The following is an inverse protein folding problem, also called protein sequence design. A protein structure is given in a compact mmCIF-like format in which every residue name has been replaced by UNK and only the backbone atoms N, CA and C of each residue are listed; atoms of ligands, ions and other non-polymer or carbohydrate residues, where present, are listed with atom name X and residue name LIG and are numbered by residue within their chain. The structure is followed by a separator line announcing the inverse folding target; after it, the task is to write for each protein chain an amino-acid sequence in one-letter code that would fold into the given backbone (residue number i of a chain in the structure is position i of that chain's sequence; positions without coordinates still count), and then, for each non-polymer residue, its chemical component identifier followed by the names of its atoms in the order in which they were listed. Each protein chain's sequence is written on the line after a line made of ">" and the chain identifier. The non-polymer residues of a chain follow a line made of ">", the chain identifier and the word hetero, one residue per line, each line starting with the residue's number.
data_IF_800740199504
#
_entry.id   IF_800740199504
#
_cell.length_a   1.000
_cell.length_b   1.000
_cell.length_c   1.000
_cell.angle_alpha   90.00
_cell.angle_beta   90.00
_cell.angle_gamma   90.00
#
_symmetry.space_group_name_H-M   'P 1'
#
loop_
_entity.id
_entity.type
_entity.pdbx_description
1 polymer ?
#
# COMPACT_ATOMS: atom_id res chain seq x y z
N UNK A 1 24.41 -18.36 -6.83
CA UNK A 1 23.33 -17.57 -7.25
C UNK A 1 22.76 -16.87 -5.95
N UNK A 2 22.29 -15.85 -5.87
CA UNK A 2 21.76 -15.37 -5.04
C UNK A 2 20.35 -15.83 -4.18
N UNK A 3 20.15 -15.60 -3.23
CA UNK A 3 19.36 -15.80 -2.34
C UNK A 3 18.37 -14.81 -1.60
N UNK A 4 17.55 -13.88 -2.65
CA UNK A 4 16.82 -12.72 -2.00
C UNK A 4 16.10 -12.88 -0.79
N UNK A 5 16.08 -11.88 0.21
CA UNK A 5 14.83 -12.29 1.07
C UNK A 5 13.31 -11.38 0.47
N UNK A 6 13.96 -10.03 -0.50
CA UNK A 6 12.83 -10.04 -1.20
C UNK A 6 12.48 -9.61 -2.41
N UNK A 7 11.78 -9.87 -3.75
CA UNK A 7 11.99 -9.74 -4.52
C UNK A 7 11.07 -8.74 -5.26
N UNK A 8 11.15 -7.60 -5.91
CA UNK A 8 9.93 -6.76 -6.05
C UNK A 8 10.11 -6.93 -7.95
N UNK A 9 8.66 -6.75 -8.58
CA UNK A 9 8.79 -6.63 -10.12
C UNK A 9 7.68 -5.96 -10.43
N UNK A 10 7.97 -4.95 -11.15
CA UNK A 10 6.92 -4.41 -12.59
C UNK A 10 6.72 -4.56 -13.46
N UNK A 11 5.03 -4.61 -13.58
CA UNK A 11 4.90 -4.86 -15.38
C UNK A 11 4.80 -6.10 -15.79
N UNK A 12 5.38 -6.95 -16.47
CA UNK A 12 5.92 -8.47 -17.28
C UNK A 12 6.54 -8.95 -15.87
N UNK A 13 8.01 -7.91 -15.21
CA UNK A 13 8.74 -8.41 -14.22
C UNK A 13 8.21 -8.52 -12.90
N UNK A 14 6.33 -7.72 -12.58
CA UNK A 14 5.54 -8.29 -11.88
C UNK A 14 5.00 -9.37 -12.01
N UNK A 15 4.67 -10.21 -13.14
CA UNK A 15 4.08 -11.49 -13.59
C UNK A 15 5.00 -12.22 -13.11
N UNK A 16 6.63 -11.75 -13.84
CA UNK A 16 7.59 -13.20 -13.05
C UNK A 16 7.88 -13.74 -11.90
N UNK A 17 7.68 -12.10 -11.00
CA UNK A 17 7.83 -12.08 -9.27
C UNK A 17 6.78 -12.84 -8.64
N UNK A 18 5.80 -13.17 -9.49
CA UNK A 18 4.30 -13.75 -8.85
C UNK A 18 4.49 -15.38 -8.83
N UNK A 19 5.16 -15.71 -9.73
CA UNK A 19 5.50 -17.22 -10.55
C UNK A 19 6.84 -17.92 -9.07
N UNK A 20 7.41 -16.87 -9.01
CA UNK A 20 8.08 -16.89 -7.60
C UNK A 20 7.86 -18.11 -6.08
N UNK A 21 8.47 -19.14 -5.68
CA UNK A 21 8.12 -19.88 -4.64
C UNK A 21 9.18 -19.46 -3.49
N UNK A 22 8.64 -19.33 -2.49
CA UNK A 22 9.21 -19.57 -1.21
C UNK A 22 10.74 -18.38 -0.94
N UNK A 23 10.11 -17.22 -1.39
CA UNK A 23 10.40 -16.03 -0.91
C UNK A 23 9.51 -14.67 -1.14
N UNK A 24 9.61 -13.54 0.17
CA UNK A 24 8.62 -12.10 0.03
C UNK A 24 8.63 -11.58 -1.61
N UNK A 25 7.31 -11.24 -1.77
CA UNK A 25 7.24 -11.21 -3.41
C UNK A 25 6.21 -9.64 -3.06
N UNK A 26 6.55 -8.22 -3.94
CA UNK A 26 5.75 -7.33 -4.28
C UNK A 26 5.72 -7.46 -6.12
N UNK A 27 4.80 -7.27 -6.12
CA UNK A 27 3.89 -7.56 -7.35
C UNK A 27 3.50 -5.91 -8.03
N UNK A 28 4.23 -4.97 -8.76
CA UNK A 28 3.63 -3.85 -8.96
C UNK A 28 3.20 -3.73 -10.60
N UNK A 29 1.75 -3.58 -10.40
CA UNK A 29 1.05 -3.43 -12.00
C UNK A 29 1.51 -4.29 -12.65
N UNK A 30 1.20 -6.14 -11.74
CA UNK A 30 1.66 -7.25 -12.58
C UNK A 30 0.76 -7.14 -14.15
N UNK A 31 1.34 -7.55 -15.10
CA UNK A 31 0.52 -7.87 -16.35
C UNK A 31 0.28 -8.85 -16.36
N UNK A 32 -0.79 -9.68 -16.02
CA UNK A 32 -0.57 -10.96 -16.01
C UNK A 32 -1.56 -11.46 -17.59
N UNK A 33 -1.87 -10.73 -17.93
CA UNK A 33 -2.75 -10.62 -19.32
C UNK A 33 -2.14 -9.84 -20.55
N UNK A 34 -0.72 -10.23 -20.57
CA UNK A 34 0.42 -10.16 -21.66
C UNK A 34 -0.03 -10.38 -23.00
N UNK A 35 -0.52 -11.62 -22.69
CA UNK A 35 -0.59 -11.92 -24.53
C UNK A 35 -2.47 -11.41 -25.01
N UNK A 36 -3.17 -11.73 -24.11
CA UNK A 36 -4.21 -10.45 -24.92
C UNK A 36 -4.11 -9.38 -24.93
N UNK A 37 -3.25 -8.46 -23.94
CA UNK A 37 -2.82 -7.22 -24.52
C UNK A 37 -1.66 -6.90 -25.72
N UNK A 38 -1.73 -8.02 -25.91
CA UNK A 38 -0.73 -7.64 -27.22
C UNK A 38 -1.65 -7.90 -28.49
N UNK A 39 -2.69 -8.40 -28.31
CA UNK A 39 -3.65 -8.85 -29.13
C UNK A 39 -4.45 -7.55 -29.39
N UNK A 40 -5.16 -7.12 -27.87
CA UNK A 40 -5.97 -6.07 -28.41
C UNK A 40 -5.46 -4.67 -28.65
N UNK A 41 -4.02 -4.54 -28.17
CA UNK A 41 -3.38 -3.31 -28.70
C UNK A 41 -2.65 -3.54 -30.02
N UNK A 42 -2.94 -4.17 -30.82
CA UNK A 42 -2.26 -4.82 -31.90
C UNK A 42 -0.92 -4.59 -31.91
N UNK A 43 -0.26 -5.19 -31.22
CA UNK A 43 1.32 -5.02 -30.91
C UNK A 43 2.09 -5.77 -31.51
N UNK A 44 1.77 -6.55 -32.40
CA UNK A 44 2.54 -7.77 -33.32
C UNK A 44 2.89 -6.65 -34.45
N UNK A 45 4.48 -6.64 -34.59
CA UNK A 45 4.90 -6.05 -35.29
C UNK A 45 6.47 -5.26 -34.97
N UNK A 46 6.80 -4.26 -35.31
CA UNK A 46 7.41 -3.48 -34.97
C UNK A 46 7.30 -2.60 -34.09
N UNK A 47 7.86 -2.39 -32.93
CA UNK A 47 7.45 -1.73 -31.68
C UNK A 47 9.26 -1.31 -31.11
N UNK A 48 8.93 0.20 -30.40
CA UNK A 48 10.05 0.72 -29.95
C UNK A 48 10.02 0.92 -28.62
N UNK A 49 11.30 0.45 -27.76
CA UNK A 49 10.96 0.61 -26.30
C UNK A 49 10.76 1.69 -25.53
N UNK A 50 10.08 2.16 -24.25
CA UNK A 50 9.91 3.14 -23.71
C UNK A 50 11.06 4.31 -23.29
N UNK A 51 12.01 3.00 -23.14
CA UNK A 51 13.34 3.61 -22.29
C UNK A 51 14.49 3.22 -23.07
N UNK A 52 15.52 4.25 -23.39
CA UNK A 52 16.68 4.13 -23.96
C UNK A 52 17.35 2.59 -23.34
N UNK A 53 17.79 1.97 -24.19
CA UNK A 53 18.44 0.75 -23.91
C UNK A 53 20.01 0.57 -23.91
N UNK A 54 20.76 -0.03 -23.12
CA UNK A 54 22.08 0.47 -22.82
C UNK A 54 23.18 -0.13 -23.87
N UNK A 55 22.70 -0.91 -24.66
CA UNK A 55 23.28 -1.38 -25.86
C UNK A 55 22.68 -0.80 -27.04
N UNK A 56 21.90 0.37 -27.05
CA UNK A 56 21.57 1.11 -28.53
C UNK A 56 20.25 0.50 -29.12
N UNK A 57 19.88 -0.93 -28.83
CA UNK A 57 19.01 -1.25 -29.42
C UNK A 57 17.62 -0.69 -28.93
N UNK A 58 16.79 0.09 -29.87
CA UNK A 58 15.71 1.07 -29.48
C UNK A 58 14.62 0.10 -29.86
N UNK A 59 14.07 -0.91 -30.60
CA UNK A 59 13.48 -1.10 -31.42
C UNK A 59 13.39 -2.99 -30.92
N UNK A 60 11.99 -3.42 -31.29
CA UNK A 60 11.94 -4.76 -30.90
C UNK A 60 10.75 -5.27 -32.11
N UNK A 61 10.53 -6.56 -32.58
CA UNK A 61 9.62 -7.20 -32.93
C UNK A 61 8.87 -8.03 -32.64
N UNK A 62 7.68 -7.95 -31.85
CA UNK A 62 6.76 -8.82 -31.24
C UNK A 62 6.17 -9.78 -32.42
N UNK A 63 6.22 -11.00 -32.25
CA UNK A 63 5.83 -11.79 -33.55
C UNK A 63 4.64 -12.60 -32.00
N UNK A 64 3.45 -13.23 -33.08
CA UNK A 64 2.91 -13.96 -33.06
C UNK A 64 3.26 -15.20 -32.24
N UNK A 65 3.89 -15.46 -32.11
CA UNK A 65 5.17 -16.67 -31.59
C UNK A 65 4.98 -16.30 -30.06
N UNK A 66 5.40 -15.29 -30.01
CA UNK A 66 5.80 -14.38 -28.64
C UNK A 66 4.34 -14.07 -28.08
N UNK A 67 3.61 -13.91 -28.87
CA UNK A 67 2.34 -13.38 -28.10
C UNK A 67 1.75 -15.00 -27.47
N UNK A 68 1.70 -15.92 -28.09
CA UNK A 68 1.39 -17.13 -27.61
C UNK A 68 2.22 -17.77 -26.38
N UNK A 69 3.78 -17.75 -26.65
CA UNK A 69 4.23 -17.73 -25.56
C UNK A 69 3.91 -16.86 -24.22
N UNK A 70 3.87 -15.88 -24.67
CA UNK A 70 3.49 -14.70 -23.08
C UNK A 70 1.81 -15.45 -22.76
N UNK A 71 0.65 -15.97 -23.67
CA UNK A 71 -0.01 -16.47 -23.26
C UNK A 71 0.09 -17.85 -22.24
N UNK A 72 0.81 -18.24 -22.74
CA UNK A 72 1.52 -19.79 -22.29
C UNK A 72 1.83 -19.94 -21.18
N UNK A 73 2.76 -18.71 -20.57
CA UNK A 73 3.67 -18.03 -19.30
C UNK A 73 2.40 -17.70 -18.25
N UNK A 74 1.42 -16.78 -18.89
CA UNK A 74 0.50 -16.50 -18.13
C UNK A 74 -0.21 -17.58 -17.55
N UNK A 75 -0.84 -18.71 -18.30
CA UNK A 75 -1.59 -19.62 -17.36
C UNK A 75 -0.59 -20.02 -16.44
N UNK A 76 0.65 -20.14 -15.89
CA UNK A 76 1.41 -20.28 -15.19
C UNK A 76 1.33 -19.57 -13.60
N UNK A 77 0.94 -18.23 -13.97
CA UNK A 77 0.50 -17.70 -13.14
C UNK A 77 -0.43 -17.97 -11.82
N UNK A 78 -0.52 -17.93 -10.63
CA UNK A 78 -0.86 -18.51 -9.47
C UNK A 78 -1.39 -19.89 -9.57
N UNK A 79 -0.38 -21.15 -10.13
CA UNK A 79 -0.97 -22.02 -9.97
C UNK A 79 0.26 -22.53 -8.95
N UNK A 80 -0.51 -23.17 -8.33
CA UNK A 80 0.26 -24.03 -6.72
C UNK A 80 0.46 -23.23 -6.03
N UNK A 81 -0.36 -22.03 -5.65
CA UNK A 81 -0.60 -20.72 -4.60
C UNK A 81 -0.58 -21.84 -3.07
N UNK A 82 0.17 -21.62 -1.90
CA UNK A 82 -0.24 -22.15 -1.06
C UNK A 82 -0.35 -21.35 0.62
N UNK A 83 -0.49 -21.31 1.30
CA UNK A 83 -1.13 -20.56 2.29
C UNK A 83 -0.12 -19.19 3.04
N UNK A 84 1.36 -20.33 3.19
CA UNK A 84 2.35 -19.18 3.24
C UNK A 84 2.52 -18.35 2.05
N UNK A 85 2.22 -18.30 0.45
CA UNK A 85 2.37 -17.33 -0.34
C UNK A 85 1.37 -16.09 -0.53
N UNK A 86 -0.10 -16.73 0.19
CA UNK A 86 -0.88 -16.40 0.46
C UNK A 86 -0.79 -14.82 1.50
N UNK A 87 0.21 -14.93 2.59
CA UNK A 87 0.64 -14.04 3.14
C UNK A 87 2.23 -13.54 2.71
N UNK A 88 2.98 -13.62 1.69
CA UNK A 88 4.40 -13.33 1.15
C UNK A 88 3.77 -12.43 0.02
N UNK A 89 2.93 -12.07 -0.32
CA UNK A 89 2.99 -11.75 -1.84
C UNK A 89 1.94 -10.40 -1.97
N UNK A 90 2.28 -9.27 -2.21
CA UNK A 90 1.36 -8.34 -2.26
C UNK A 90 1.33 -8.15 -4.00
N UNK A 91 0.91 -7.11 -3.65
CA UNK A 91 0.12 -6.31 -5.37
C UNK A 91 -0.18 -5.22 -5.10
N UNK A 92 0.24 -4.39 -5.81
CA UNK A 92 0.13 -3.19 -5.89
C UNK A 92 -0.25 -2.45 -7.31
N UNK A 93 -1.47 -1.61 -7.60
CA UNK A 93 -1.86 -1.53 -8.35
C UNK A 93 -2.17 0.03 -8.64
N UNK A 94 -2.12 0.65 -9.57
CA UNK A 94 -2.43 1.84 -9.69
C UNK A 94 -4.09 2.08 -10.60
N UNK A 95 -4.69 2.79 -9.43
CA UNK A 95 -6.15 3.50 -10.47
C UNK A 95 -6.70 4.01 -11.88
N UNK A 96 -4.85 5.06 -11.79
CA UNK A 96 -5.09 5.28 -12.84
C UNK A 96 -4.54 4.44 -14.68
N UNK A 97 -4.15 3.49 -13.89
CA UNK A 97 -3.18 2.40 -14.97
C UNK A 97 -3.78 2.29 -15.94
N UNK A 98 -3.49 2.69 -17.59
CA UNK A 98 -3.84 2.69 -18.76
C UNK A 98 -3.77 1.52 -19.08
N UNK A 99 -2.77 0.39 -18.87
CA UNK A 99 -2.31 -0.90 -19.50
C UNK A 99 -2.81 -2.21 -18.95
N UNK A 100 -2.72 -1.83 -17.37
CA UNK A 100 -2.77 -3.41 -16.98
C UNK A 100 -4.16 -2.98 -15.83
N UNK A 101 -5.18 -3.83 -16.09
CA UNK A 101 -6.20 -3.85 -15.50
C UNK A 101 -6.33 -5.22 -14.35
N UNK A 102 -5.27 -5.93 -13.81
CA UNK A 102 -5.73 -7.12 -13.38
C UNK A 102 -5.56 -7.18 -11.76
N UNK A 103 -5.89 -6.08 -11.03
CA UNK A 103 -6.34 -6.22 -9.31
C UNK A 103 -7.41 -7.27 -9.04
N UNK A 104 -8.47 -7.33 -9.90
CA UNK A 104 -9.42 -8.27 -9.24
C UNK A 104 -8.82 -9.89 -9.32
N UNK A 105 -8.15 -9.92 -10.51
CA UNK A 105 -7.51 -11.29 -10.72
C UNK A 105 -7.04 -11.66 -9.59
N UNK A 106 -5.58 -11.15 -9.23
CA UNK A 106 -4.76 -10.94 -7.83
C UNK A 106 -5.35 -10.90 -6.88
N UNK A 107 -6.43 -10.25 -6.10
CA UNK A 107 -7.33 -9.87 -5.69
C UNK A 107 -7.76 -11.40 -5.50
N UNK A 108 -8.29 -12.21 -5.82
CA UNK A 108 -9.07 -13.52 -6.26
C UNK A 108 -8.30 -14.82 -5.63
N UNK A 109 -6.74 -14.39 -5.69
CA UNK A 109 -5.88 -15.00 -5.11
C UNK A 109 -5.06 -14.86 -4.09
N UNK A 110 -4.75 -13.70 -3.50
CA UNK A 110 -3.72 -13.01 -2.31
C UNK A 110 -4.49 -11.49 -1.82
N UNK A 111 -4.57 -11.78 -0.66
CA UNK A 111 -5.69 -11.32 0.09
C UNK A 111 -4.72 -9.33 0.38
N UNK A 112 -3.26 -9.14 0.20
CA UNK A 112 -2.43 -8.22 0.09
C UNK A 112 -2.88 -7.68 -1.65
N UNK A 113 -4.26 -7.01 -1.78
CA UNK A 113 -4.22 -6.32 -3.34
C UNK A 113 -3.94 -5.10 -2.80
N UNK A 114 -3.70 -4.17 -3.06
CA UNK A 114 -3.33 -2.58 -2.59
C UNK A 114 -3.53 -1.40 -3.96
N UNK A 115 -4.56 -0.60 -3.58
CA UNK A 115 -4.58 0.43 -4.74
C UNK A 115 -3.93 1.33 -4.12
N UNK A 116 -2.97 2.23 -5.50
CA UNK A 116 -2.92 3.11 -5.14
C UNK A 116 -3.11 4.60 -5.74
N UNK A 117 -2.65 5.73 -5.76
CA UNK A 117 -3.42 6.78 -6.59
C UNK A 117 -2.05 7.29 -7.89
N UNK A 118 -1.98 6.12 -8.87
CA UNK A 118 -1.19 6.45 -9.96
C UNK A 118 -1.04 5.48 -11.27
N UNK A 119 -0.87 5.98 -12.12
CA UNK A 119 -0.60 5.26 -13.46
C UNK A 119 0.23 4.05 -13.61
N UNK A 120 0.82 3.68 -14.50
CA UNK A 120 1.71 1.91 -14.81
C UNK A 120 2.88 2.02 -14.74
N UNK A 121 3.35 3.55 -14.42
CA UNK A 121 5.00 3.30 -14.33
C UNK A 121 4.83 3.99 -12.03
N UNK A 122 6.20 2.92 -11.83
CA UNK A 122 6.65 3.01 -10.71
C UNK A 122 7.75 4.49 -10.40
N UNK A 123 7.24 5.95 -10.20
CA UNK A 123 7.31 6.64 -10.19
C UNK A 123 8.06 6.85 -8.66
N UNK A 124 8.84 7.93 -8.20
CA UNK A 124 9.22 8.02 -6.96
C UNK A 124 8.37 8.23 -5.92
N UNK A 125 7.10 9.29 -6.11
CA UNK A 125 6.16 9.34 -5.14
C UNK A 125 6.01 7.68 -4.82
N UNK A 126 4.91 6.88 -5.76
CA UNK A 126 4.80 5.71 -5.56
C UNK A 126 5.57 5.03 -4.92
N UNK A 127 6.76 4.89 -5.06
CA UNK A 127 8.14 3.87 -4.50
C UNK A 127 7.83 4.51 -3.00
N UNK A 128 8.21 5.94 -2.60
CA UNK A 128 8.35 6.28 -1.29
C UNK A 128 6.54 5.80 -0.51
N UNK A 129 5.51 6.77 -1.35
CA UNK A 129 4.40 6.45 -0.29
C UNK A 129 3.73 5.04 -0.28
N UNK A 130 3.88 4.03 -1.35
CA UNK A 130 3.26 3.07 -1.44
C UNK A 130 4.07 1.90 -1.24
N UNK A 131 4.97 1.65 -1.92
CA UNK A 131 5.91 0.64 -2.13
C UNK A 131 6.93 0.09 -0.46
N UNK A 132 7.63 1.67 -0.55
CA UNK A 132 8.62 1.57 0.60
C UNK A 132 7.96 1.29 2.04
N UNK A 133 6.96 1.67 2.73
CA UNK A 133 5.66 0.75 3.35
C UNK A 133 5.35 -0.41 3.46
N UNK A 134 5.45 -0.93 2.52
CA UNK A 134 5.51 -2.58 2.20
C UNK A 134 6.70 -3.18 2.34
N UNK A 135 7.36 -2.71 1.93
CA UNK A 135 9.04 -3.32 2.09
C UNK A 135 9.20 -3.25 3.66
N UNK A 136 9.00 -2.02 4.97
CA UNK A 136 8.96 -2.14 5.70
C UNK A 136 8.04 -3.21 6.89
N UNK A 137 6.98 -3.42 6.38
CA UNK A 137 5.88 -4.45 6.73
C UNK A 137 7.02 -5.76 6.88
N UNK A 138 7.32 -6.32 5.28
CA UNK A 138 7.92 -7.41 5.33
C UNK A 138 9.32 -7.64 6.13
N UNK A 139 10.14 -6.59 6.03
CA UNK A 139 10.89 -6.42 6.90
C UNK A 139 11.52 -6.59 8.19
N UNK A 140 10.16 -5.76 8.95
CA UNK A 140 9.89 -6.27 10.27
C UNK A 140 8.92 -7.28 10.73
N UNK A 141 8.88 -8.13 9.68
CA UNK A 141 8.05 -9.51 9.78
C UNK A 141 9.29 -10.58 9.83
N UNK A 142 10.14 -10.33 8.79
CA UNK A 142 11.08 -11.25 8.48
C UNK A 142 12.18 -10.93 10.10
N UNK A 143 12.51 -9.92 10.85
CA UNK A 143 13.32 -9.92 11.28
C UNK A 143 12.43 -9.97 13.02
N UNK A 144 10.96 -10.40 12.81
CA UNK A 144 10.76 -10.24 13.87
C UNK A 144 10.51 -9.01 14.98
N UNK A 145 10.52 -7.75 14.03
CA UNK A 145 10.04 -6.62 15.06
C UNK A 145 8.99 -6.53 15.56
N UNK A 146 8.27 -6.17 16.22
CA UNK A 146 7.30 -5.45 17.06
C UNK A 146 7.29 -4.02 16.92
N UNK A 147 6.62 -2.91 16.62
CA UNK A 147 6.81 -2.01 16.61
C UNK A 147 5.13 -1.42 17.60
N UNK A 148 5.37 -0.74 18.44
CA UNK A 148 4.53 0.02 19.48
C UNK A 148 3.35 0.41 18.15
N UNK A 149 2.35 0.60 18.70
CA UNK A 149 0.89 1.08 18.00
C UNK A 149 0.52 2.50 18.28
N UNK A 150 0.22 2.71 17.55
CA UNK A 150 -0.14 4.00 17.18
C UNK A 150 -1.79 4.74 16.82
N UNK A 151 -3.20 4.53 17.74
CA UNK A 151 -4.11 4.64 16.83
C UNK A 151 -4.40 6.49 16.42
N UNK A 152 -4.77 6.70 15.64
CA UNK A 152 -5.33 7.81 15.17
C UNK A 152 -6.76 8.27 14.36
N UNK A 153 -7.35 8.73 15.96
CA UNK A 153 -8.71 9.02 15.50
C UNK A 153 -9.41 9.63 14.70
N UNK A 154 -10.28 9.50 13.95
CA UNK A 154 -10.55 10.50 12.79
C UNK A 154 -11.10 11.87 13.07
N UNK A 155 -11.21 11.99 14.44
CA UNK A 155 -11.31 13.73 14.88
C UNK A 155 -10.21 14.70 14.94
N UNK A 156 -8.86 14.02 14.46
CA UNK A 156 -7.52 14.68 14.32
C UNK A 156 -7.40 15.01 12.93
N UNK A 157 -7.65 13.91 12.03
CA UNK A 157 -7.41 14.19 11.07
C UNK A 157 -7.68 15.28 9.60
N UNK A 158 -8.80 15.90 9.83
CA UNK A 158 -9.39 16.80 8.86
C UNK A 158 -9.43 17.98 9.09
N UNK A 159 -9.45 19.41 8.38
CA UNK A 159 -10.31 20.48 9.13
C UNK A 159 -11.98 20.38 8.94
N UNK A 160 -12.83 21.63 8.91
CA UNK A 160 -14.04 21.84 8.41
C UNK A 160 -14.22 21.57 7.20
N UNK A 161 -13.37 21.40 6.13
CA UNK A 161 -13.45 21.20 4.68
C UNK A 161 -13.05 20.54 4.27
N UNK A 162 -13.14 19.57 5.16
CA UNK A 162 -12.41 18.00 4.93
C UNK A 162 -11.50 17.86 4.29
N UNK A 163 -10.40 18.71 4.66
CA UNK A 163 -9.13 18.64 4.39
C UNK A 163 -8.06 18.25 5.50
N UNK A 164 -6.75 17.24 4.75
CA UNK A 164 -5.91 17.48 6.08
C UNK A 164 -5.26 18.35 7.01
N UNK A 165 -5.21 18.42 8.03
CA UNK A 165 -5.10 19.58 9.06
C UNK A 165 -3.74 19.97 8.64
N UNK A 166 -2.74 20.74 9.20
CA UNK A 166 -1.56 21.05 8.53
C UNK A 166 -0.73 20.19 9.46
N UNK A 167 0.87 19.93 9.08
CA UNK A 167 1.61 19.13 9.25
C UNK A 167 1.05 17.34 9.41
N UNK A 168 -0.27 16.96 9.55
CA UNK A 168 -0.87 15.80 9.37
C UNK A 168 0.28 14.74 8.42
N UNK A 169 0.46 15.38 7.36
CA UNK A 169 1.31 14.50 6.39
C UNK A 169 2.99 13.59 7.17
N UNK A 170 3.44 15.25 7.11
CA UNK A 170 4.38 15.29 8.02
C UNK A 170 4.93 14.41 9.37
N UNK A 171 3.56 14.68 10.08
CA UNK A 171 3.78 13.69 11.42
C UNK A 171 3.39 11.81 11.11
N UNK A 172 2.41 11.89 10.05
CA UNK A 172 2.07 10.51 9.60
C UNK A 172 3.52 10.05 9.05
N UNK A 173 4.29 10.51 8.44
CA UNK A 173 5.16 10.15 7.44
C UNK A 173 6.06 9.63 8.79
N UNK A 174 6.63 10.22 9.68
CA UNK A 174 7.17 10.73 10.78
C UNK A 174 6.97 9.22 11.52
N UNK A 175 5.72 8.92 12.35
CA UNK A 175 5.19 7.85 12.69
C UNK A 175 5.20 6.83 12.39
N UNK A 176 4.83 6.26 10.74
CA UNK A 176 5.18 4.94 10.06
C UNK A 176 6.75 4.77 9.69
N UNK A 177 7.78 5.77 10.43
CA UNK A 177 9.00 5.24 10.16
C UNK A 177 9.33 4.40 11.57
N UNK A 178 8.44 4.56 13.08
CA UNK A 178 8.96 4.14 14.06
C UNK A 178 7.73 3.44 14.84
N UNK A 179 6.17 3.22 14.25
CA UNK A 179 5.05 2.88 15.00
C UNK A 179 4.18 1.88 13.45
N UNK A 180 3.73 1.22 14.45
CA UNK A 180 2.33 0.65 13.35
C UNK A 180 1.28 1.80 13.75
N UNK A 181 0.89 2.32 12.81
CA UNK A 181 -0.34 3.46 12.61
C UNK A 181 -1.71 3.04 12.71
N UNK A 182 -2.59 3.19 12.82
CA UNK A 182 -3.90 3.00 12.25
C UNK A 182 -4.43 4.15 12.54
N UNK A 183 -5.72 4.16 11.73
CA UNK A 183 -6.89 5.15 11.70
C UNK A 183 -7.98 4.67 12.35
N UNK A 184 -8.54 5.27 13.26
CA UNK A 184 -9.62 5.18 13.99
C UNK A 184 -10.62 5.63 13.34
N UNK A 185 -11.50 4.74 12.97
CA UNK A 185 -12.68 5.88 12.41
C UNK A 185 -14.74 5.61 13.01
N UNK A 186 -15.11 6.19 13.30
CA UNK A 186 -16.29 5.75 13.59
C UNK A 186 -17.45 5.18 12.69
N UNK A 187 -18.17 4.39 13.35
CA UNK A 187 -19.48 3.42 12.36
C UNK A 187 -20.23 3.93 13.11
N UNK A 188 -20.96 5.36 12.13
CA UNK A 188 -22.09 5.49 12.45
C UNK A 188 -23.24 4.65 12.04
N UNK A 189 -24.44 4.01 12.83
CA UNK A 189 -25.22 3.12 12.56
C UNK A 189 -26.27 4.05 11.71
N UNK A 190 -26.84 4.80 11.58
CA UNK A 190 -27.62 5.59 10.74
C UNK A 190 -26.85 6.33 9.63
N UNK A 191 -25.69 6.09 9.08
CA UNK A 191 -24.93 6.68 8.06
C UNK A 191 -23.98 5.71 7.40
N UNK A 192 -24.93 5.06 6.81
CA UNK A 192 -23.66 3.71 5.79
C UNK A 192 -22.85 4.65 5.01
N UNK A 193 -23.61 5.71 4.27
CA UNK A 193 -22.77 6.45 3.32
C UNK A 193 -21.07 7.16 4.17
N UNK A 194 -21.41 7.31 5.60
CA UNK A 194 -19.87 8.09 6.08
C UNK A 194 -18.37 6.73 5.75
N UNK A 195 -19.29 5.67 6.01
CA UNK A 195 -18.07 4.67 5.92
C UNK A 195 -17.29 4.74 5.19
N UNK A 196 -18.21 5.03 4.16
CA UNK A 196 -17.54 4.48 2.43
C UNK A 196 -17.02 6.13 2.28
N UNK A 197 -17.55 7.48 2.63
CA UNK A 197 -16.84 8.27 2.17
C UNK A 197 -15.24 8.63 3.39
N UNK A 198 -15.35 7.87 4.47
CA UNK A 198 -13.95 7.68 5.08
C UNK A 198 -13.01 7.40 4.77
N UNK A 199 -13.29 5.92 4.21
CA UNK A 199 -12.45 5.11 3.25
C UNK A 199 -12.18 5.87 2.44
N UNK A 200 -13.19 6.41 0.82
CA UNK A 200 -12.84 7.55 0.19
C UNK A 200 -11.61 8.26 0.08
N UNK A 201 -11.48 9.04 1.69
CA UNK A 201 -11.23 10.11 2.05
C UNK A 201 -9.35 9.64 2.22
N UNK A 202 -9.68 8.36 2.96
CA UNK A 202 -8.29 7.85 3.50
C UNK A 202 -7.46 7.28 1.97
N UNK A 203 -8.21 7.00 1.48
CA UNK A 203 -7.56 6.17 0.45
C UNK A 203 -6.84 7.56 -0.72
N UNK A 204 -7.37 8.67 -0.78
CA UNK A 204 -7.30 10.15 -1.37
C UNK A 204 -5.80 10.72 -0.42
N UNK A 205 -6.15 10.81 0.93
CA UNK A 205 -4.93 11.49 1.80
C UNK A 205 -4.18 10.88 2.14
N UNK A 206 -4.19 9.26 2.67
CA UNK A 206 -3.22 8.97 3.46
C UNK A 206 -2.44 7.49 2.95
N UNK A 207 -3.66 7.46 1.51
CA UNK A 207 -3.05 6.23 0.92
C UNK A 207 -2.40 4.66 1.21
N UNK A 208 -1.52 3.82 0.81
CA UNK A 208 -1.43 2.45 0.56
C UNK A 208 -0.91 2.58 1.73
N UNK A 209 -0.11 3.13 2.62
CA UNK A 209 0.26 2.66 4.33
C UNK A 209 -1.15 2.53 5.35
N UNK A 210 -2.15 3.02 4.79
CA UNK A 210 -3.36 2.86 5.62
C UNK A 210 -3.92 1.66 5.07
N UNK A 211 -3.68 0.70 4.29
CA UNK A 211 -4.51 -0.84 3.61
C UNK A 211 -4.36 -1.70 4.55
N UNK A 212 -5.74 -2.23 5.39
CA UNK A 212 -5.55 -3.10 6.82
C UNK A 212 -5.28 -2.44 8.01
N UNK A 213 -4.71 -0.72 7.94
CA UNK A 213 -5.08 -0.38 9.32
C UNK A 213 -5.71 0.46 9.69
N UNK A 214 -7.32 0.76 8.96
CA UNK A 214 -8.26 1.57 9.25
C UNK A 214 -9.37 0.40 10.28
N UNK A 215 -9.52 1.17 11.19
CA UNK A 215 -10.28 0.43 12.06
C UNK A 215 -11.65 1.21 12.70
N UNK A 216 -12.70 0.41 12.21
CA UNK A 216 -14.29 1.05 12.57
C UNK A 216 -14.52 0.88 13.79
N UNK A 217 -15.01 1.64 14.43
CA UNK A 217 -15.20 1.63 16.06
C UNK A 217 -15.50 2.39 16.62
N UNK A 218 -16.77 2.67 17.40
CA UNK A 218 -17.63 4.01 18.36
C UNK A 218 -16.63 3.51 19.66
N UNK A 219 -16.22 2.49 19.84
CA UNK A 219 -15.60 2.40 21.73
C UNK A 219 -14.47 2.18 21.61
N UNK A 220 -13.56 3.48 21.60
CA UNK A 220 -12.20 3.01 21.38
C UNK A 220 -11.18 2.30 22.66
N UNK A 221 -12.04 2.74 23.65
CA UNK A 221 -11.27 1.91 24.80
C UNK A 221 -11.65 0.70 24.85
N UNK A 222 -12.05 -0.24 23.82
CA UNK A 222 -12.59 -1.76 23.65
C UNK A 222 -11.18 -2.14 22.65
N UNK A 223 -9.87 -0.79 22.37
CA UNK A 223 -9.36 -1.44 21.42
C UNK A 223 -7.93 -1.72 22.09
N UNK A 224 -7.02 -2.40 21.56
CA UNK A 224 -5.66 -2.53 22.76
C UNK A 224 -4.65 -1.55 21.60
N UNK A 225 -4.05 -1.32 22.38
CA UNK A 225 -2.91 0.44 21.29
C UNK A 225 -2.06 0.76 22.53
N UNK A 226 -1.03 1.37 21.95
CA UNK A 226 0.41 1.59 23.14
C UNK A 226 -0.70 3.02 23.09
N UNK A 227 -0.62 3.84 22.18
CA UNK A 227 -0.93 5.35 22.17
C UNK A 227 -2.65 5.75 21.29
N UNK A 228 -3.23 6.51 21.74
CA UNK A 228 -4.55 6.75 20.87
C UNK A 228 -4.37 8.38 20.58
N UNK A 229 -4.33 9.08 19.62
CA UNK A 229 -4.27 10.21 19.63
C UNK A 229 -5.55 10.73 19.41
N UNK A 230 -6.40 11.86 20.35
CA UNK A 230 -8.06 12.14 19.83
C UNK A 230 -8.25 13.70 20.17
N UNK A 231 -8.46 14.01 19.48
CA UNK A 231 -9.41 15.46 19.98
C UNK A 231 -10.59 15.45 20.72
N UNK A 232 -11.06 13.98 20.98
CA UNK A 232 -11.90 13.25 22.08
C UNK A 232 -11.28 12.87 23.66
N UNK A 233 -12.41 12.99 24.33
CA UNK A 233 -11.88 12.83 25.70
C UNK A 233 -12.50 10.97 25.36
N UNK A 234 -11.48 10.50 25.91
CA UNK A 234 -11.84 8.63 25.46
C UNK A 234 -11.13 8.26 27.28
N UNK A 235 -12.07 7.94 27.82
CA UNK A 235 -11.84 7.41 29.47
C UNK A 235 -11.35 6.01 29.24
N UNK A 236 -10.70 5.30 29.72
CA UNK A 236 -10.57 3.89 30.10
C UNK A 236 -9.67 3.32 29.07
N UNK A 237 -9.40 3.94 27.95
CA UNK A 237 -7.91 3.67 27.19
C UNK A 237 -7.23 3.00 28.06
N UNK A 238 -6.54 1.40 27.86
CA UNK A 238 -5.52 1.13 28.71
C UNK A 238 -3.77 1.81 28.05
N UNK A 239 -3.72 2.21 26.97
CA UNK A 239 -2.52 2.82 26.66
C UNK A 239 -2.47 4.38 27.12
N UNK A 240 -1.70 4.87 26.25
CA UNK A 240 -1.32 6.64 26.65
C UNK A 240 -1.87 7.36 25.70
N UNK A 241 -3.42 8.14 26.24
CA UNK A 241 -3.93 9.22 25.48
C UNK A 241 -3.30 10.27 25.37
N UNK A 242 -3.08 10.67 24.01
CA UNK A 242 -3.10 12.18 23.22
C UNK A 242 -3.98 13.15 23.42
N UNK A 243 -4.02 13.94 23.82
CA UNK A 243 -5.39 15.04 23.70
C UNK A 243 -5.37 16.08 22.72
N UNK A 244 -5.23 15.53 21.39
CA UNK A 244 -4.88 16.57 20.43
C UNK A 244 -6.15 17.93 20.50
N UNK A 245 -5.36 19.29 20.47
CA UNK A 245 -6.10 20.51 20.46
C UNK A 245 -6.06 20.66 21.71
N UNK A 246 -5.58 19.95 23.07
CA UNK A 246 -5.24 20.61 24.14
C UNK A 246 -4.04 22.23 23.99
N UNK A 247 -3.77 21.95 25.69
CA UNK A 247 -2.48 23.24 25.56
C UNK A 247 -1.01 22.61 25.03
N UNK A 248 -1.32 21.43 25.48
CA UNK A 248 -0.08 20.67 24.98
C UNK A 248 0.55 19.95 23.48
N UNK A 249 -0.75 19.79 23.24
CA UNK A 249 -0.58 19.34 21.79
C UNK A 249 -2.04 20.23 20.63
N UNK A 250 -1.58 20.92 20.51
CA UNK A 250 -2.57 21.76 19.80
C UNK A 250 -2.44 21.20 18.25
N UNK A 251 -0.85 20.96 17.64
CA UNK A 251 -1.15 20.55 16.58
C UNK A 251 -0.35 19.57 16.38
N UNK A 252 -0.42 19.19 15.08
CA UNK A 252 0.33 17.96 14.70
C UNK A 252 2.02 18.04 14.90
N UNK A 253 2.35 19.29 15.02
CA UNK A 253 3.89 19.32 15.46
C UNK A 253 4.18 19.16 16.64
N UNK A 254 3.39 19.60 17.55
CA UNK A 254 3.97 19.01 19.36
C UNK A 254 3.68 17.69 19.28
N UNK A 255 2.58 17.15 18.19
CA UNK A 255 2.40 15.77 18.50
C UNK A 255 3.93 14.76 17.84
N UNK A 256 4.46 15.45 16.89
CA UNK A 256 5.63 14.96 16.40
C UNK A 256 6.63 14.88 17.83
N UNK A 257 7.03 16.25 18.11
CA UNK A 257 7.99 16.48 18.82
C UNK A 257 8.22 15.35 20.27
N UNK A 258 6.52 14.81 20.79
CA UNK A 258 6.43 14.32 21.66
C UNK A 258 6.98 12.99 21.14
N UNK A 259 6.50 12.24 19.96
CA UNK A 259 6.79 10.66 20.13
C UNK A 259 8.60 10.91 19.43
N UNK A 260 9.23 12.02 18.97
CA UNK A 260 10.33 11.90 18.93
C UNK A 260 11.67 12.35 19.94
N UNK A 261 10.84 12.76 20.74
CA UNK A 261 11.37 12.24 22.45
C UNK A 261 11.45 10.73 23.19
N UNK A 262 10.78 9.91 22.21
CA UNK A 262 10.03 8.88 22.84
C UNK A 262 11.24 8.05 22.52
N UNK A 263 11.98 7.98 21.31
CA UNK A 263 12.26 6.95 20.67
C UNK A 263 12.64 7.08 19.01
N UNK A 264 12.64 8.23 18.71
CA UNK A 264 13.21 8.48 17.38
C UNK A 264 14.63 8.96 17.35
N UNK A 265 15.31 7.85 17.87
CA UNK A 265 17.04 8.01 18.01
C UNK A 265 17.25 6.83 16.92
#
# INVERSE_FOLDING_TARGET
>A
REKPDLVIGTSMGGMYTEMLRGVDRICVNPAFQMGDTIREQSMVGKQVYQNPRKDGIQEVIVTKALQKEYAEITQQCFTGVTDDDRQRVYGLFGDADPVVHTFDLFASHYPQAIRFHGEHRLIEKVLFHYLMPVVRWISDRQEGKERPSVLIDWSTLADNYGKPLSSFHKAYEFLLDHYNVYFLVPAPTNDHAFLTSAQEWIEEYVSAPAWNHVLFANQPQLLCGDYLISAKKVDEFLGTTIAFGSDEFKTWEEVITFFGRLGGQ
#
